data_IF_025353628076
#
_entry.id   IF_025353628076
#
_cell.length_a   1.000
_cell.length_b   1.000
_cell.length_c   1.000
_cell.angle_alpha   90.00
_cell.angle_beta   90.00
_cell.angle_gamma   90.00
#
_symmetry.space_group_name_H-M   'P 1'
#
loop_
_entity.id
_entity.type
_entity.pdbx_description
1 polymer ?
#
# COMPACT_ATOMS: atom_id res chain seq x y z
N UNK A 1 -24.20 22.33 -34.44
CA UNK A 1 -24.34 21.39 -33.60
C UNK A 1 -22.65 21.56 -32.26
N UNK A 2 -23.87 21.81 -31.63
CA UNK A 2 -22.93 21.51 -30.17
C UNK A 2 -22.80 20.75 -29.46
N UNK A 3 -21.41 19.92 -29.60
CA UNK A 3 -21.20 18.75 -29.29
C UNK A 3 -20.91 18.95 -28.23
N UNK A 4 -21.77 18.02 -26.88
CA UNK A 4 -22.10 18.24 -25.17
C UNK A 4 -20.61 17.95 -24.73
N UNK A 5 -20.18 19.36 -24.09
CA UNK A 5 -18.21 19.12 -23.57
C UNK A 5 -18.56 17.82 -22.29
N UNK A 6 -19.71 17.17 -21.49
CA UNK A 6 -19.78 16.16 -20.51
C UNK A 6 -19.64 14.69 -20.94
N UNK A 7 -19.53 14.45 -22.30
CA UNK A 7 -19.10 13.25 -22.37
C UNK A 7 -17.87 12.51 -22.60
N UNK A 8 -16.66 13.63 -22.80
CA UNK A 8 -15.41 13.02 -22.67
C UNK A 8 -14.89 12.99 -21.58
N UNK A 9 -15.44 13.96 -20.51
CA UNK A 9 -14.83 14.13 -19.07
C UNK A 9 -15.46 12.80 -18.26
N UNK A 10 -16.76 12.52 -18.71
CA UNK A 10 -17.27 10.93 -17.88
C UNK A 10 -16.57 9.77 -18.27
N UNK A 11 -16.34 9.48 -19.53
CA UNK A 11 -15.66 8.70 -20.04
C UNK A 11 -14.08 8.66 -19.88
N UNK A 12 -13.18 9.67 -19.35
CA UNK A 12 -11.79 9.77 -18.58
C UNK A 12 -12.07 9.06 -17.08
N UNK A 13 -13.19 9.39 -16.63
CA UNK A 13 -13.36 8.78 -15.05
C UNK A 13 -14.08 7.52 -15.25
N UNK A 14 -14.55 7.34 -15.75
CA UNK A 14 -14.56 5.51 -15.69
C UNK A 14 -13.18 4.74 -15.86
N UNK A 15 -12.95 5.25 -16.90
CA UNK A 15 -11.46 4.81 -17.88
C UNK A 15 -10.48 4.41 -16.41
N UNK A 16 -10.23 5.56 -15.56
CA UNK A 16 -9.48 5.97 -14.49
C UNK A 16 -9.77 5.09 -13.53
N UNK A 17 -10.72 5.02 -12.91
CA UNK A 17 -11.83 3.93 -11.92
C UNK A 17 -11.51 2.92 -12.37
N UNK A 18 -11.19 2.41 -13.36
CA UNK A 18 -11.88 1.00 -13.78
C UNK A 18 -9.87 0.02 -13.90
N UNK A 19 -9.07 1.06 -14.09
CA UNK A 19 -7.23 0.73 -14.32
C UNK A 19 -7.10 0.79 -12.58
N UNK A 20 -7.71 2.10 -12.13
CA UNK A 20 -7.32 1.74 -10.67
C UNK A 20 -7.43 0.80 -9.67
N UNK A 21 -9.04 -0.04 -10.08
CA UNK A 21 -9.24 -1.32 -9.71
C UNK A 21 -8.76 -2.75 -9.96
N UNK A 22 -8.58 -2.82 -10.81
CA UNK A 22 -7.71 -3.55 -12.11
C UNK A 22 -5.88 -3.88 -11.36
N UNK A 23 -5.79 -2.63 -11.43
CA UNK A 23 -4.41 -2.57 -10.66
C UNK A 23 -3.98 -2.97 -9.32
N UNK A 24 -5.36 -2.27 -8.40
CA UNK A 24 -5.41 -2.59 -7.10
C UNK A 24 -5.95 -4.20 -6.63
N UNK A 25 -6.69 -4.41 -7.79
CA UNK A 25 -7.07 -6.25 -7.63
C UNK A 25 -5.30 -7.21 -8.32
N UNK A 26 -5.06 -6.81 -8.82
CA UNK A 26 -3.39 -7.15 -8.90
C UNK A 26 -2.72 -7.17 -8.28
N UNK A 27 -2.59 -5.68 -7.11
CA UNK A 27 -1.53 -5.71 -5.93
C UNK A 27 -1.81 -6.77 -5.24
N UNK A 28 -3.14 -6.89 -4.78
CA UNK A 28 -3.88 -7.92 -3.92
C UNK A 28 -3.58 -9.11 -3.94
N UNK A 29 -3.88 -9.50 -5.31
CA UNK A 29 -2.64 -11.05 -6.11
C UNK A 29 -1.45 -11.34 -5.82
N UNK A 30 -0.62 -10.01 -5.77
CA UNK A 30 0.69 -10.37 -5.74
C UNK A 30 0.75 -10.28 -4.11
N UNK A 31 0.45 -9.52 -3.27
CA UNK A 31 0.66 -9.20 -2.15
C UNK A 31 -0.04 -10.73 -2.04
N UNK A 32 -0.81 -12.17 -2.27
CA UNK A 32 -1.45 -13.02 -1.49
C UNK A 32 -0.14 -14.19 -2.22
N UNK A 33 0.05 -13.75 -3.43
CA UNK A 33 1.64 -14.52 -4.17
C UNK A 33 2.94 -14.30 -3.31
N UNK A 34 3.38 -13.15 -2.79
CA UNK A 34 4.19 -12.55 -2.18
C UNK A 34 4.33 -13.54 -0.40
N UNK A 35 2.96 -13.51 0.19
CA UNK A 35 2.75 -14.38 1.34
C UNK A 35 3.34 -15.79 1.14
N UNK A 36 2.76 -16.42 0.32
CA UNK A 36 2.67 -17.86 -0.13
C UNK A 36 4.41 -18.19 -0.92
N UNK A 37 4.92 -17.07 -1.31
CA UNK A 37 6.58 -17.49 -2.06
C UNK A 37 7.61 -16.93 -0.36
N UNK A 38 7.02 -16.09 0.14
CA UNK A 38 7.85 -15.81 1.54
C UNK A 38 7.78 -17.40 2.19
N UNK A 39 6.41 -17.75 2.43
CA UNK A 39 6.33 -19.05 3.55
C UNK A 39 7.40 -20.54 2.71
N UNK A 40 6.94 -20.42 1.92
CA UNK A 40 7.68 -21.51 0.56
C UNK A 40 9.10 -21.45 0.59
N UNK A 41 9.95 -20.62 0.20
CA UNK A 41 11.22 -20.29 0.00
C UNK A 41 11.66 -19.82 1.25
N UNK A 42 11.05 -19.08 2.81
CA UNK A 42 11.87 -19.26 3.91
C UNK A 42 11.43 -20.65 4.64
N UNK A 43 11.08 -21.95 3.98
CA UNK A 43 11.03 -23.18 4.66
C UNK A 43 10.37 -23.16 6.03
N UNK A 44 8.91 -22.34 5.71
CA UNK A 44 7.97 -22.13 7.04
C UNK A 44 8.94 -21.92 8.35
N UNK A 45 10.57 -21.22 8.44
CA UNK A 45 10.30 -20.28 9.53
C UNK A 45 10.12 -19.23 10.17
N UNK A 46 10.08 -19.18 11.22
CA UNK A 46 9.58 -17.87 12.03
C UNK A 46 9.68 -16.65 11.04
N UNK A 47 10.87 -16.21 10.95
CA UNK A 47 11.11 -15.22 10.05
C UNK A 47 10.16 -15.28 8.61
N UNK A 48 10.13 -16.36 7.97
CA UNK A 48 9.08 -16.60 6.91
C UNK A 48 7.63 -16.33 7.44
N UNK A 49 6.71 -16.79 8.43
CA UNK A 49 5.83 -16.22 8.92
C UNK A 49 5.90 -15.31 9.09
N UNK A 50 6.27 -14.35 9.55
CA UNK A 50 6.10 -13.27 9.98
C UNK A 50 5.80 -12.05 8.57
N UNK A 51 6.87 -12.26 7.53
CA UNK A 51 7.11 -11.80 6.26
C UNK A 51 5.55 -11.98 5.66
N UNK A 52 5.22 -13.46 5.79
CA UNK A 52 3.84 -13.88 5.03
C UNK A 52 2.69 -13.85 5.82
N UNK A 53 2.51 -13.56 7.13
CA UNK A 53 1.33 -12.45 7.87
C UNK A 53 1.17 -11.07 7.30
N UNK A 54 2.60 -10.76 7.43
CA UNK A 54 2.65 -8.82 7.41
C UNK A 54 1.52 -9.01 5.66
N UNK A 55 2.44 -9.87 4.82
CA UNK A 55 2.12 -9.82 3.50
C UNK A 55 0.66 -10.11 3.01
N UNK A 56 -0.04 -11.04 3.72
CA UNK A 56 -1.20 -11.46 3.89
C UNK A 56 -2.03 -10.55 4.59
N UNK A 57 -1.89 -9.65 5.75
CA UNK A 57 -2.73 -9.19 6.31
C UNK A 57 -2.92 -7.68 5.30
N UNK A 58 -1.71 -7.45 4.60
CA UNK A 58 -1.67 -5.92 3.53
C UNK A 58 -2.94 -6.05 2.85
N UNK A 59 -2.73 -7.69 2.21
CA UNK A 59 -3.29 -7.88 1.28
C UNK A 59 -5.19 -7.92 1.55
N UNK A 60 -5.59 -8.62 3.10
CA UNK A 60 -6.92 -7.98 2.94
C UNK A 60 -7.34 -6.90 3.34
N UNK A 61 -6.10 -6.02 3.94
CA UNK A 61 -6.57 -4.39 4.08
C UNK A 61 -7.43 -4.01 2.93
N UNK A 62 -5.94 -4.14 1.96
CA UNK A 62 -6.07 -3.58 0.76
C UNK A 62 -7.44 -3.79 -0.23
N UNK A 63 -7.51 -5.08 -0.32
CA UNK A 63 -8.98 -5.78 -0.82
C UNK A 63 -10.32 -5.31 -0.15
N UNK A 64 -10.46 -4.94 1.28
CA UNK A 64 -10.98 -3.90 1.67
C UNK A 64 -11.20 -2.61 1.01
N UNK A 65 -10.38 -2.25 1.34
CA UNK A 65 -10.01 -0.84 1.06
C UNK A 65 -10.29 -0.77 -0.93
N UNK A 66 -9.96 -1.98 -1.91
CA UNK A 66 -10.13 -1.54 -3.10
C UNK A 66 -11.77 -1.26 -2.93
N UNK A 67 -12.60 -2.05 -2.30
CA UNK A 67 -14.02 -2.21 -2.47
C UNK A 67 -14.52 -0.98 -2.29
N UNK A 68 -13.76 -0.28 -1.28
CA UNK A 68 -14.42 0.30 -0.76
C UNK A 68 -14.58 1.81 -1.34
N UNK A 69 -12.94 1.80 -2.13
CA UNK A 69 -12.94 2.78 -3.03
C UNK A 69 -13.69 2.83 -4.65
N UNK A 70 -14.00 1.36 -4.36
CA UNK A 70 -14.96 1.04 -6.03
C UNK A 70 -16.52 1.83 -5.89
N UNK A 71 -16.88 2.02 -4.49
CA UNK A 71 -17.91 2.16 -4.45
C UNK A 71 -17.70 3.74 -4.05
N UNK A 72 -16.97 4.47 -3.57
CA UNK A 72 -17.09 5.88 -3.27
C UNK A 72 -16.40 6.52 -4.57
N UNK A 73 -15.79 6.11 -5.64
CA UNK A 73 -15.55 6.59 -6.98
C UNK A 73 -16.94 6.30 -7.83
N UNK A 74 -17.62 6.02 -7.60
CA UNK A 74 -19.22 5.91 -8.07
C UNK A 74 -20.18 6.99 -7.32
N UNK A 75 -19.33 7.73 -6.52
CA UNK A 75 -20.09 8.37 -5.91
C UNK A 75 -21.16 7.97 -4.56
N UNK A 76 -21.04 6.87 -4.49
CA UNK A 76 -21.84 5.97 -3.69
C UNK A 76 -21.57 6.09 -2.19
N UNK A 77 -21.92 6.86 -1.09
CA UNK A 77 -21.94 6.64 0.16
C UNK A 77 -22.03 5.47 0.62
N UNK A 78 -20.96 5.15 1.20
CA UNK A 78 -21.28 4.28 2.07
C UNK A 78 -21.36 4.11 3.86
N UNK A 79 -22.07 3.81 3.90
CA UNK A 79 -23.31 3.92 5.22
C UNK A 79 -21.68 3.73 6.38
N UNK A 80 -21.48 4.11 7.75
CA UNK A 80 -20.95 3.67 8.83
C UNK A 80 -21.27 2.28 9.56
N UNK A 81 -22.50 1.82 9.25
CA UNK A 81 -22.79 0.14 9.34
C UNK A 81 -22.63 -0.83 8.03
N UNK A 82 -21.92 -0.54 7.39
CA UNK A 82 -21.96 -1.15 6.65
C UNK A 82 -20.28 -2.45 6.62
N UNK A 83 -20.58 -3.34 6.59
CA UNK A 83 -19.70 -4.15 7.42
C UNK A 83 -18.40 -4.15 6.75
N UNK A 84 -18.30 -3.70 5.67
CA UNK A 84 -16.85 -4.17 4.57
C UNK A 84 -16.00 -2.87 5.30
N UNK A 85 -16.87 -1.26 5.36
CA UNK A 85 -16.39 -0.33 6.20
C UNK A 85 -15.87 -0.16 7.84
N UNK A 86 -16.58 -1.06 8.24
CA UNK A 86 -16.41 -1.56 9.34
C UNK A 86 -15.04 -2.57 9.89
N UNK A 87 -15.03 -3.41 8.81
CA UNK A 87 -14.19 -4.38 9.20
C UNK A 87 -12.54 -3.85 8.76
N UNK A 88 -12.70 -3.08 7.57
CA UNK A 88 -11.77 -1.97 6.64
C UNK A 88 -11.45 -1.07 7.95
N UNK A 89 -12.03 -0.37 9.31
CA UNK A 89 -11.73 0.64 9.67
C UNK A 89 -11.42 -0.61 11.19
N UNK A 90 -11.38 -1.07 11.16
CA UNK A 90 -10.97 -2.14 12.61
C UNK A 90 -9.66 -2.94 12.11
N UNK A 91 -9.66 -3.82 11.01
CA UNK A 91 -8.48 -4.18 10.65
C UNK A 91 -7.28 -3.15 10.26
N UNK A 92 -7.06 -2.06 9.56
CA UNK A 92 -6.34 -1.07 9.19
C UNK A 92 -5.42 -0.99 10.49
N UNK A 93 -5.48 -0.33 11.57
CA UNK A 93 -5.08 0.35 12.30
C UNK A 93 -3.87 -1.06 13.25
N UNK A 94 -4.50 -2.25 13.21
CA UNK A 94 -3.81 -3.68 14.08
C UNK A 94 -2.85 -4.16 12.81
N UNK A 95 -3.01 -3.92 11.68
CA UNK A 95 -1.93 -4.24 10.90
C UNK A 95 -0.53 -3.49 10.27
N UNK A 96 -1.15 -1.92 10.93
CA UNK A 96 -0.41 -0.90 11.02
C UNK A 96 0.41 -1.02 12.41
N UNK A 97 -0.21 -1.39 13.95
CA UNK A 97 0.38 -1.47 14.77
C UNK A 97 1.39 -2.83 14.48
N UNK A 98 0.65 -4.08 13.93
CA UNK A 98 2.08 -5.11 13.67
C UNK A 98 3.13 -4.65 13.11
N UNK A 99 3.09 -3.70 11.89
CA UNK A 99 4.12 -3.33 11.08
C UNK A 99 5.38 -2.40 11.91
N UNK A 100 4.87 -1.59 12.84
CA UNK A 100 5.06 -0.59 13.62
C UNK A 100 6.22 -1.87 14.78
N UNK A 101 5.73 -2.80 14.83
CA UNK A 101 6.30 -3.96 15.70
C UNK A 101 7.21 -4.52 15.10
N UNK A 102 7.30 -4.98 13.90
CA UNK A 102 8.58 -5.51 13.36
C UNK A 102 9.46 -4.09 13.04
N UNK A 103 9.19 -3.38 12.60
CA UNK A 103 10.00 -2.20 12.34
C UNK A 103 10.68 -2.27 13.76
N UNK A 104 10.04 -1.73 14.70
CA UNK A 104 10.65 -1.60 16.03
C UNK A 104 11.34 -2.32 16.55
N UNK A 105 10.88 -3.83 16.02
CA UNK A 105 12.20 -5.25 16.84
C UNK A 105 13.73 -5.12 15.84
N UNK A 106 13.26 -4.34 14.38
CA UNK A 106 14.11 -4.52 13.74
C UNK A 106 15.59 -3.57 14.29
N UNK A 107 14.72 -2.39 14.33
CA UNK A 107 15.14 -0.94 15.56
C UNK A 107 16.13 -1.33 16.54
N UNK A 108 15.58 -2.37 17.40
CA UNK A 108 16.02 -2.81 18.56
C UNK A 108 17.66 -3.64 18.49
N UNK A 109 16.94 -4.48 17.28
CA UNK A 109 18.38 -5.39 16.71
C UNK A 109 19.56 -4.54 16.38
N UNK A 110 19.05 -3.93 15.44
CA UNK A 110 20.44 -2.80 14.93
C UNK A 110 20.92 -1.93 16.05
N UNK A 111 20.07 -1.07 16.99
CA UNK A 111 20.96 -0.53 17.89
C UNK A 111 21.46 -1.74 19.19
N UNK A 112 21.48 -2.85 19.07
CA UNK A 112 22.07 -3.87 20.17
C UNK A 112 23.29 -4.16 19.13
N UNK A 113 23.71 -3.90 17.90
CA UNK A 113 24.97 -4.29 17.33
C UNK A 113 24.44 -5.25 16.38
N UNK A 114 23.10 -5.66 16.20
CA UNK A 114 23.03 -7.12 14.91
C UNK A 114 23.61 -6.68 13.37
N UNK A 115 23.99 -5.40 13.53
CA UNK A 115 24.14 -5.19 12.25
C UNK A 115 25.62 -4.59 12.05
N UNK A 116 26.86 -5.02 12.69
CA UNK A 116 28.17 -4.17 12.49
C UNK A 116 28.69 -3.33 11.54
N UNK A 117 28.21 -4.11 10.22
CA UNK A 117 28.99 -4.26 9.25
C UNK A 117 28.17 -3.35 8.41
N UNK A 118 27.16 -3.01 8.58
CA UNK A 118 25.98 -2.54 7.43
C UNK A 118 26.65 -1.13 7.54
N UNK A 119 25.97 -0.60 5.97
CA UNK A 119 26.09 0.95 5.84
C UNK A 119 25.11 1.77 6.29
N UNK A 120 25.38 2.41 6.77
CA UNK A 120 24.95 3.71 8.41
C UNK A 120 24.49 3.89 7.58
N UNK A 121 24.76 4.76 6.36
CA UNK A 121 23.33 5.76 5.85
C UNK A 121 22.08 4.99 5.02
N UNK A 122 22.48 3.87 4.62
CA UNK A 122 21.33 3.23 4.07
C UNK A 122 20.69 2.70 4.99
N UNK A 123 21.16 1.93 6.15
CA UNK A 123 20.15 1.59 6.62
C UNK A 123 19.66 2.87 7.91
N UNK A 124 20.31 3.70 7.83
CA UNK A 124 19.12 5.04 8.51
C UNK A 124 18.70 5.42 7.17
N UNK A 125 17.96 5.05 6.35
CA UNK A 125 17.13 5.65 5.56
C UNK A 125 16.33 4.60 5.43
N UNK A 126 16.24 3.41 5.25
CA UNK A 126 15.47 2.25 5.65
C UNK A 126 14.56 2.36 6.94
N UNK A 127 15.23 2.95 8.34
CA UNK A 127 14.65 2.69 9.08
C UNK A 127 14.15 4.43 9.39
N UNK A 128 14.32 4.74 8.65
CA UNK A 128 13.31 6.08 8.80
C UNK A 128 12.32 6.19 7.34
N UNK A 129 12.86 5.70 6.51
CA UNK A 129 11.38 5.60 5.10
C UNK A 129 10.44 4.17 5.54
N UNK A 130 10.96 3.03 6.14
CA UNK A 130 9.64 2.02 6.60
C UNK A 130 8.69 2.63 7.49
N UNK A 131 9.07 3.57 8.18
CA UNK A 131 7.80 3.62 9.58
C UNK A 131 6.83 4.95 9.12
N UNK A 132 7.65 5.79 8.03
CA UNK A 132 7.21 6.48 7.30
C UNK A 132 6.03 6.09 6.73
N UNK A 133 6.62 5.37 5.64
CA UNK A 133 5.77 4.36 4.44
C UNK A 133 4.16 3.55 5.55
N UNK A 134 4.37 2.89 6.47
CA UNK A 134 3.78 2.44 7.32
C UNK A 134 2.66 3.55 7.64
N UNK A 135 3.08 4.45 8.34
CA UNK A 135 1.68 5.44 8.76
C UNK A 135 1.38 6.14 7.42
N UNK A 136 1.94 6.54 6.53
CA UNK A 136 1.41 7.06 5.37
C UNK A 136 0.26 6.29 4.70
N UNK A 137 0.44 5.05 4.72
CA UNK A 137 -0.38 3.97 4.57
C UNK A 137 -1.57 3.87 5.09
N UNK A 138 -1.87 3.56 6.64
CA UNK A 138 -2.79 3.88 7.55
C UNK A 138 -3.67 5.23 7.52
N UNK A 139 -2.70 6.51 7.15
CA UNK A 139 -3.47 7.91 6.49
C UNK A 139 -4.49 7.74 5.28
N UNK A 140 -4.10 6.64 4.90
CA UNK A 140 -4.40 6.55 3.14
C UNK A 140 -5.77 5.87 3.28
N UNK A 141 -5.52 4.72 4.41
CA UNK A 141 -6.56 3.96 4.45
C UNK A 141 -7.77 4.60 5.62
N UNK A 142 -7.20 5.13 6.62
CA UNK A 142 -8.40 5.78 7.58
C UNK A 142 -8.84 7.10 6.82
N UNK A 143 -8.11 7.86 6.07
CA UNK A 143 -8.90 9.29 5.10
C UNK A 143 -9.93 8.14 4.41
N UNK A 144 -9.93 7.69 3.30
CA UNK A 144 -10.85 6.86 2.61
C UNK A 144 -11.88 6.48 3.92
N UNK A 145 -11.42 5.73 4.51
CA UNK A 145 -12.77 5.22 6.00
C UNK A 145 -13.57 6.50 6.29
N UNK A 146 -12.67 7.78 6.70
CA UNK A 146 -13.26 8.48 7.54
C UNK A 146 -14.43 9.07 6.18
N UNK A 147 -14.06 9.09 4.84
CA UNK A 147 -14.55 10.17 3.76
C UNK A 147 -15.26 9.32 3.01
N UNK A 148 -15.61 8.09 3.45
CA UNK A 148 -16.51 7.15 2.49
C UNK A 148 -18.20 7.10 2.82
N UNK A 149 -18.88 8.14 3.61
CA UNK A 149 -19.49 7.74 3.99
C UNK A 149 -20.02 9.66 3.30
N UNK A 150 -19.59 9.93 3.17
CA UNK A 150 -19.72 11.61 2.36
C UNK A 150 -18.92 11.68 0.71
N UNK A 151 -19.11 11.24 0.26
CA UNK A 151 -18.01 11.11 -1.18
C UNK A 151 -18.20 12.57 -2.07
N UNK A 152 -18.81 13.27 -1.53
CA UNK A 152 -18.48 14.30 -2.06
C UNK A 152 -18.25 15.84 -1.86
N UNK A 153 -17.26 15.57 -0.11
CA UNK A 153 -16.69 16.33 0.40
C UNK A 153 -15.41 16.20 -0.42
N UNK A 154 -15.21 17.45 -0.91
CA UNK A 154 -13.89 18.09 -1.71
C UNK A 154 -12.25 18.41 -0.54
N UNK A 155 -12.74 18.26 0.93
CA UNK A 155 -11.53 18.78 1.46
C UNK A 155 -10.99 17.07 1.69
N UNK A 156 -11.97 16.26 2.02
CA UNK A 156 -11.62 15.13 1.98
C UNK A 156 -11.13 14.30 0.93
N UNK A 157 -11.27 14.55 -0.31
CA UNK A 157 -10.86 14.27 -1.21
C UNK A 157 -9.18 14.38 -1.67
N UNK A 158 -9.42 16.43 -1.43
CA UNK A 158 -7.86 16.38 -1.36
C UNK A 158 -6.88 15.78 -0.33
N UNK A 159 -7.37 15.66 0.69
CA UNK A 159 -6.36 14.77 1.62
C UNK A 159 -6.24 14.00 1.11
N UNK A 160 -6.94 12.43 1.07
CA UNK A 160 -6.82 10.98 -0.03
C UNK A 160 -5.67 11.37 -0.55
N UNK A 161 -6.16 12.41 -1.91
CA UNK A 161 -5.01 12.22 -3.19
C UNK A 161 -3.46 12.59 -2.54
N UNK A 162 -3.70 13.94 -1.49
CA UNK A 162 -2.43 14.24 -0.75
C UNK A 162 -1.42 12.86 -0.21
N UNK A 163 -1.92 12.33 0.47
CA UNK A 163 -1.22 10.99 1.19
C UNK A 163 -1.21 9.52 0.38
N UNK A 164 -2.14 9.62 -1.19
CA UNK A 164 -1.85 8.93 -1.71
C UNK A 164 -0.30 9.04 -3.09
N UNK A 165 -0.24 10.29 -2.91
CA UNK A 165 1.09 11.02 -3.26
C UNK A 165 2.11 10.76 -2.59
N UNK A 166 2.30 10.99 -1.31
CA UNK A 166 2.50 10.68 -0.06
C UNK A 166 3.27 9.12 -0.17
N UNK A 167 2.34 8.27 -0.07
CA UNK A 167 2.17 7.06 0.06
C UNK A 167 3.14 5.88 -1.03
N UNK A 168 2.56 6.65 -2.46
CA UNK A 168 3.79 6.20 -3.97
C UNK A 168 4.83 6.73 -3.61
N UNK A 169 5.23 7.98 -3.09
CA UNK A 169 7.25 7.87 -2.99
C UNK A 169 7.50 6.74 -2.47
N UNK A 170 6.68 6.82 -0.81
CA UNK A 170 6.96 6.71 -0.09
C UNK A 170 7.24 4.39 -0.50
N UNK A 171 6.21 4.22 -1.07
CA UNK A 171 6.22 2.87 -1.59
C UNK A 171 7.64 3.02 -2.48
N UNK A 172 7.40 3.30 -3.21
CA UNK A 172 8.63 3.57 -4.39
C UNK A 172 10.15 2.96 -3.65
N UNK A 173 10.23 4.16 -2.56
CA UNK A 173 11.55 3.60 -1.98
C UNK A 173 11.59 2.62 -0.89
N UNK A 174 10.28 1.95 -0.55
CA UNK A 174 10.49 0.88 -0.13
C UNK A 174 10.51 -0.61 -0.81
N UNK A 175 10.00 -0.44 -2.73
CA UNK A 175 10.16 -1.23 -3.30
C UNK A 175 11.88 -1.14 -3.56
N UNK A 176 12.75 -0.02 -4.11
CA UNK A 176 14.37 -0.17 -3.68
C UNK A 176 14.81 -0.25 -3.44
N UNK A 177 14.24 -0.46 -1.32
CA UNK A 177 15.11 -1.05 -0.15
C UNK A 177 14.97 -2.73 -0.44
N UNK A 178 13.46 -3.40 -1.25
CA UNK A 178 13.65 -4.60 -1.15
C UNK A 178 14.32 -5.25 -2.47
N UNK A 179 14.92 -4.55 -3.28
CA UNK A 179 15.35 -4.99 -4.57
C UNK A 179 17.35 -4.96 -4.54
N UNK A 180 17.85 -3.82 -3.50
CA UNK A 180 19.05 -3.43 -3.67
C UNK A 180 19.41 -3.47 -1.91
N UNK A 181 19.86 -4.69 -2.35
CA UNK A 181 20.68 -4.87 -1.06
C UNK A 181 21.27 -4.33 -0.05
N UNK A 182 21.20 -3.86 1.46
CA UNK A 182 22.08 -3.03 2.08
C UNK A 182 23.37 -4.20 2.54
N UNK A 183 24.42 -4.28 2.05
CA UNK A 183 25.48 -4.43 2.07
C UNK A 183 25.58 -4.19 3.68
N UNK A 184 25.86 -5.45 4.36
CA UNK A 184 26.49 -6.04 5.55
C UNK A 184 25.00 -5.99 7.04
N UNK A 185 23.57 -6.37 5.92
CA UNK A 185 22.28 -6.27 6.72
C UNK A 185 21.34 -6.99 6.02
N UNK A 186 21.28 -7.15 4.75
CA UNK A 186 20.74 -8.05 4.11
C UNK A 186 21.58 -8.64 2.81
N UNK A 187 21.02 -10.23 2.64
CA UNK A 187 21.75 -11.53 2.27
C UNK A 187 21.71 -10.91 0.59
N UNK A 188 22.28 -11.08 -0.27
CA UNK A 188 22.39 -10.96 -1.78
C UNK A 188 21.39 -11.64 -2.46
N UNK A 189 20.33 -10.97 -3.15
CA UNK A 189 19.04 -11.68 -3.65
C UNK A 189 19.41 -12.15 -4.78
N UNK A 190 18.67 -13.75 -5.09
CA UNK A 190 19.50 -14.02 -6.07
C UNK A 190 18.34 -13.54 -7.15
N UNK A 191 18.19 -13.85 -8.38
CA UNK A 191 17.26 -13.50 -9.66
C UNK A 191 16.00 -13.31 -9.27
N UNK A 192 15.44 -14.71 -8.92
CA UNK A 192 14.05 -14.83 -8.69
C UNK A 192 13.39 -13.49 -7.50
N UNK A 193 14.10 -13.39 -6.35
CA UNK A 193 14.06 -12.57 -5.42
C UNK A 193 13.82 -11.32 -6.07
N UNK A 194 14.92 -10.43 -6.47
CA UNK A 194 14.81 -9.53 -7.33
C UNK A 194 13.22 -9.15 -8.47
N UNK A 195 13.00 -10.28 -8.95
CA UNK A 195 12.13 -10.43 -9.77
C UNK A 195 10.81 -10.17 -8.61
N UNK A 196 10.66 -10.86 -7.45
CA UNK A 196 9.34 -11.08 -7.16
C UNK A 196 9.20 -10.11 -6.31
N UNK A 197 10.05 -9.91 -5.48
CA UNK A 197 10.46 -8.39 -4.94
C UNK A 197 9.99 -6.71 -5.49
N UNK A 198 11.16 -6.88 -6.59
CA UNK A 198 10.56 -5.86 -7.72
C UNK A 198 9.21 -5.72 -8.34
N UNK A 199 8.65 -7.05 -8.53
CA UNK A 199 7.96 -6.33 -9.64
C UNK A 199 6.34 -6.07 -8.20
N UNK A 200 6.55 -6.69 -7.26
CA UNK A 200 5.63 -6.59 -6.49
C UNK A 200 5.69 -4.95 -5.81
N UNK A 201 6.35 -4.30 -5.81
CA UNK A 201 6.77 -3.02 -5.67
C UNK A 201 6.64 -2.06 -6.54
N UNK A 202 7.00 -2.18 -7.66
CA UNK A 202 6.51 -1.45 -9.12
C UNK A 202 4.78 -1.54 -9.00
N UNK A 203 4.20 -2.73 -8.50
CA UNK A 203 3.03 -2.67 -8.56
C UNK A 203 1.97 -2.07 -7.11
N UNK A 204 2.80 -2.37 -7.00
CA UNK A 204 2.24 -1.23 -5.10
C UNK A 204 2.52 0.09 -5.64
N UNK A 205 3.47 0.61 -6.45
CA UNK A 205 3.73 2.25 -6.64
C UNK A 205 3.09 2.66 -8.06
N UNK A 206 2.35 1.63 -8.71
CA UNK A 206 1.62 2.12 -10.14
C UNK A 206 0.10 2.10 -9.46
N UNK A 207 -0.29 0.97 -8.66
CA UNK A 207 -1.67 1.01 -7.86
C UNK A 207 -1.41 1.99 -7.11
N UNK A 208 -0.92 2.51 -6.34
CA UNK A 208 -1.32 4.00 -5.82
C UNK A 208 -1.49 4.70 -6.77
N UNK A 209 -0.65 4.76 -7.33
CA UNK A 209 -0.24 6.14 -8.27
C UNK A 209 -2.07 6.44 -9.78
N UNK A 210 -2.50 4.93 -9.32
CA UNK A 210 -3.90 5.02 -10.94
C UNK A 210 -4.58 5.33 -9.31
N UNK A 211 -5.03 4.80 -8.44
CA UNK A 211 -5.80 5.07 -7.25
C UNK A 211 -5.95 6.63 -6.80
N UNK A 212 -4.20 7.44 -6.96
CA UNK A 212 -4.62 8.70 -7.18
C UNK A 212 -5.26 9.49 -8.19
N UNK A 213 -4.65 8.71 -9.37
CA UNK A 213 -5.19 9.02 -10.30
C UNK A 213 -6.91 9.26 -10.10
N UNK A 214 -7.38 8.48 -10.01
CA UNK A 214 -8.58 7.96 -10.10
C UNK A 214 -9.84 9.03 -9.06
N UNK A 215 -8.74 9.04 -7.51
CA UNK A 215 -9.39 10.13 -7.25
C UNK A 215 -9.36 11.64 -7.33
N UNK A 216 -8.40 11.81 -8.07
CA UNK A 216 -8.35 12.99 -8.82
C UNK A 216 -9.62 13.61 -10.21
N UNK A 217 -9.61 12.22 -10.79
CA UNK A 217 -10.57 12.13 -11.50
C UNK A 217 -12.39 12.67 -11.39
N UNK A 218 -12.09 12.28 -9.93
CA UNK A 218 -13.35 12.72 -9.54
C UNK A 218 -13.99 14.68 -9.27
N UNK A 219 -13.42 14.93 -9.55
CA UNK A 219 -13.63 16.95 -9.67
C UNK A 219 -14.05 16.57 -11.11
N UNK A 220 -15.92 16.47 -11.55
CA UNK A 220 -16.42 17.29 -12.83
C UNK A 220 -17.50 16.89 -12.44
#
# INVERSE_FOLDING_TARGET
MRGTPGSAGAGNRVRWRQVALVTLGLEVAALLGLAAFSLWRGDFSLGAWFVGINAFLRALVLAGWTAVLGRFSLGRAVSPTDGMLRALSIAFPWVTSFRLVLWFWTLLGVLSGGAPEANTVALTALLTVWPAYVLAQNAVYGTLARLAPNPADDTGRKRLADWLNVAAALSLAMAVFNVVPIRGFSAPPILTDQLVYGVSGALDVLATLLALRAVQSMKD
#
